data_IF_738380731255
#
_entry.id   IF_738380731255
#
_cell.length_a   1.000
_cell.length_b   1.000
_cell.length_c   1.000
_cell.angle_alpha   90.00
_cell.angle_beta   90.00
_cell.angle_gamma   90.00
#
_symmetry.space_group_name_H-M   'P 1'
#
loop_
_entity.id
_entity.type
_entity.pdbx_description
1 polymer ?
#
# COMPACT_ATOMS: atom_id res chain seq x y z
N UNK A 1 1.04 9.49 12.02
CA UNK A 1 2.31 10.09 11.08
C UNK A 1 3.56 10.80 12.20
N UNK A 2 4.35 10.14 11.73
CA UNK A 2 5.95 9.88 12.49
C UNK A 2 6.56 11.27 11.74
N UNK A 3 7.60 11.88 12.65
CA UNK A 3 8.69 13.46 11.89
C UNK A 3 10.29 12.63 11.56
N UNK A 4 10.18 11.46 10.93
CA UNK A 4 11.48 10.41 10.97
C UNK A 4 12.83 11.07 10.70
N UNK A 5 12.52 12.46 10.15
CA UNK A 5 14.02 13.22 10.07
C UNK A 5 14.55 13.21 11.51
N UNK A 6 13.91 13.84 12.66
CA UNK A 6 14.04 13.52 13.92
C UNK A 6 14.63 12.25 14.83
N UNK A 7 13.87 11.21 14.16
CA UNK A 7 14.41 9.79 14.39
C UNK A 7 15.86 9.46 13.89
N UNK A 8 16.14 10.14 12.32
CA UNK A 8 17.08 9.77 12.00
C UNK A 8 18.46 10.57 12.42
N UNK A 9 18.37 11.86 13.08
CA UNK A 9 19.39 12.47 13.51
C UNK A 9 19.49 12.34 15.18
N UNK A 10 18.53 11.40 15.96
CA UNK A 10 19.05 11.18 17.08
C UNK A 10 19.30 9.66 17.15
N UNK A 11 19.07 8.96 16.10
CA UNK A 11 20.00 7.99 15.69
C UNK A 11 19.55 6.66 16.09
N UNK A 12 17.70 6.71 16.23
CA UNK A 12 16.71 5.77 16.55
C UNK A 12 16.25 5.25 15.40
N UNK A 13 16.31 5.56 13.86
CA UNK A 13 16.01 5.27 12.89
C UNK A 13 17.23 4.94 12.03
N UNK A 14 17.26 4.03 11.77
CA UNK A 14 18.64 3.55 10.29
C UNK A 14 17.57 3.12 8.67
N UNK A 15 18.11 3.65 7.48
CA UNK A 15 17.56 3.55 6.33
C UNK A 15 18.36 2.40 5.77
N UNK A 16 17.91 1.29 5.59
CA UNK A 16 18.48 0.16 5.10
C UNK A 16 18.48 0.04 3.54
N UNK A 17 19.74 -0.47 2.60
CA UNK A 17 20.15 -0.30 1.25
C UNK A 17 18.95 -1.33 0.81
N UNK A 18 18.51 -1.12 -0.33
CA UNK A 18 17.41 -1.60 -0.98
C UNK A 18 17.65 -2.96 -1.53
N UNK A 19 17.47 -3.75 -1.04
CA UNK A 19 17.35 -5.60 -1.97
C UNK A 19 16.81 -5.45 -3.19
N UNK A 20 17.23 -4.72 -4.49
CA UNK A 20 17.28 -4.57 -5.99
C UNK A 20 15.83 -5.29 -6.42
N UNK A 21 14.63 -4.56 -5.19
CA UNK A 21 13.09 -4.55 -6.25
C UNK A 21 13.64 -3.81 -7.26
N UNK A 22 13.45 -4.24 -8.71
CA UNK A 22 13.49 -3.43 -9.95
C UNK A 22 12.91 -2.05 -9.42
N UNK A 23 13.61 -0.66 -10.00
CA UNK A 23 12.26 0.46 -9.90
C UNK A 23 11.22 0.75 -10.59
N UNK A 24 10.03 0.78 -9.97
CA UNK A 24 9.22 0.79 -11.09
C UNK A 24 9.36 1.03 -12.15
N UNK A 25 9.19 0.24 -12.81
CA UNK A 25 9.10 0.41 -14.23
C UNK A 25 8.50 1.85 -14.98
N UNK A 26 9.48 2.19 -15.34
CA UNK A 26 9.03 3.86 -16.42
C UNK A 26 7.91 3.47 -16.86
N UNK A 27 7.01 4.61 -16.30
CA UNK A 27 5.90 4.50 -16.57
C UNK A 27 5.66 4.69 -18.17
N UNK A 28 5.30 4.19 -19.24
CA UNK A 28 4.71 4.40 -20.23
C UNK A 28 3.75 5.48 -19.93
N UNK A 29 3.78 6.89 -20.71
CA UNK A 29 3.49 7.99 -20.75
C UNK A 29 1.82 7.82 -21.12
N UNK A 30 1.22 7.21 -20.61
CA UNK A 30 -0.26 6.68 -20.86
C UNK A 30 -0.83 5.32 -20.18
N UNK A 31 0.10 5.16 -19.65
CA UNK A 31 0.33 3.12 -19.11
C UNK A 31 -1.29 3.24 -17.69
N UNK A 32 -2.14 3.27 -18.15
CA UNK A 32 -3.13 2.21 -16.88
C UNK A 32 -2.36 2.26 -15.13
N UNK A 33 -2.55 3.41 -14.21
CA UNK A 33 -2.15 3.70 -12.90
C UNK A 33 -3.52 3.31 -12.47
N UNK A 34 -4.77 2.95 -12.96
CA UNK A 34 -5.80 3.21 -12.83
C UNK A 34 -6.51 2.23 -12.28
N UNK A 35 -6.63 1.08 -12.39
CA UNK A 35 -7.17 0.10 -12.51
C UNK A 35 -7.76 -0.77 -10.84
N UNK A 36 -7.40 -0.37 -9.85
CA UNK A 36 -7.78 -0.93 -8.60
C UNK A 36 -8.45 0.59 -7.71
N UNK A 37 -8.12 1.51 -7.66
CA UNK A 37 -9.16 2.81 -7.20
C UNK A 37 -10.04 2.92 -7.25
N UNK A 38 -10.60 2.59 -6.22
CA UNK A 38 -12.56 3.16 -6.05
C UNK A 38 -12.96 1.56 -6.39
N UNK A 39 -12.35 0.70 -6.31
CA UNK A 39 -12.71 -1.05 -6.86
C UNK A 39 -12.97 -1.31 -5.16
N UNK A 40 -14.40 -1.91 -4.69
CA UNK A 40 -14.96 -2.18 -3.67
C UNK A 40 -14.25 -3.73 -3.32
N UNK A 41 -13.24 -3.92 -2.13
CA UNK A 41 -12.52 -5.42 -1.54
C UNK A 41 -13.54 -5.92 -0.67
N UNK A 42 -13.63 -7.48 -0.72
CA UNK A 42 -14.64 -8.46 0.00
C UNK A 42 -12.57 -8.72 1.30
N UNK A 43 -12.48 -9.05 2.04
CA UNK A 43 -11.86 -9.95 2.93
C UNK A 43 -12.15 -10.84 4.02
N UNK A 44 -12.28 -11.78 3.89
CA UNK A 44 -12.55 -13.03 4.73
C UNK A 44 -11.35 -12.94 5.98
N UNK A 45 -11.90 -12.68 7.07
CA UNK A 45 -11.22 -12.81 8.65
C UNK A 45 -10.51 -14.52 8.66
N UNK A 46 -10.39 -14.94 9.50
CA UNK A 46 -10.18 -16.36 9.80
C UNK A 46 -11.16 -16.99 10.81
N UNK A 47 -11.99 -15.99 11.33
CA UNK A 47 -13.20 -16.51 11.75
C UNK A 47 -14.24 -16.85 10.95
N UNK A 48 -13.99 -16.72 9.89
CA UNK A 48 -14.77 -16.38 8.58
C UNK A 48 -15.75 -15.23 8.40
N UNK A 49 -15.40 -14.26 8.73
CA UNK A 49 -16.20 -13.44 8.80
C UNK A 49 -15.72 -12.36 7.74
N UNK A 50 -16.35 -11.36 6.86
CA UNK A 50 -15.99 -10.62 6.05
C UNK A 50 -16.42 -9.45 6.06
N UNK A 51 -15.01 -8.70 5.94
CA UNK A 51 -15.10 -7.65 5.94
C UNK A 51 -14.77 -6.58 4.34
N UNK A 52 -16.18 -5.80 4.30
CA UNK A 52 -16.48 -4.89 2.74
C UNK A 52 -15.42 -3.44 3.11
N UNK A 53 -14.73 -2.99 2.02
CA UNK A 53 -13.99 -2.06 1.79
C UNK A 53 -13.59 -1.21 0.43
N UNK A 54 -13.11 -0.21 0.63
CA UNK A 54 -12.38 -0.17 -1.04
C UNK A 54 -10.95 0.79 -1.04
N UNK A 55 -10.54 0.69 -2.03
CA UNK A 55 -8.97 1.24 -2.70
C UNK A 55 -9.49 2.40 -2.77
N UNK A 56 -8.55 3.02 -2.00
CA UNK A 56 -8.49 4.79 -2.04
C UNK A 56 -7.25 5.61 -2.17
N UNK A 57 -6.19 4.87 -2.78
CA UNK A 57 -4.81 5.19 -2.91
C UNK A 57 -3.84 4.17 -3.65
N UNK A 58 -3.38 4.27 -4.15
CA UNK A 58 -2.13 3.55 -4.79
C UNK A 58 -0.54 4.55 -4.53
N UNK A 59 0.81 3.57 -3.46
CA UNK A 59 1.79 4.21 -2.78
C UNK A 59 2.85 4.36 -4.61
N UNK A 60 2.96 5.89 -4.76
CA UNK A 60 3.67 6.20 -6.10
C UNK A 60 4.89 5.60 -6.02
N UNK A 61 5.94 5.54 -4.76
CA UNK A 61 7.19 4.76 -4.40
C UNK A 61 7.18 3.39 -4.80
N UNK A 62 6.07 2.89 -4.51
CA UNK A 62 5.74 1.03 -4.35
C UNK A 62 4.42 0.74 -5.13
N UNK A 63 4.44 0.91 -6.44
CA UNK A 63 3.07 0.31 -6.97
C UNK A 63 2.29 -0.77 -6.93
N UNK A 64 2.49 -1.84 -6.15
CA UNK A 64 2.61 -2.80 -6.03
C UNK A 64 1.41 -2.69 -4.05
N UNK A 65 1.37 -1.57 -3.66
CA UNK A 65 0.67 -1.39 -2.49
C UNK A 65 0.22 -0.05 -2.60
N UNK A 66 -0.75 -0.57 -1.77
CA UNK A 66 -2.48 0.15 -1.72
C UNK A 66 -2.79 0.42 -0.78
N UNK A 67 -3.48 1.94 -0.29
CA UNK A 67 -4.38 1.86 1.20
C UNK A 67 -5.75 1.54 0.73
N UNK A 68 -6.08 1.06 1.60
CA UNK A 68 -7.76 0.56 2.09
C UNK A 68 -8.28 0.48 2.89
N UNK A 69 -9.62 1.23 2.48
CA UNK A 69 -10.52 1.73 3.71
C UNK A 69 -11.69 0.65 3.85
N UNK A 70 -11.88 0.00 4.99
CA UNK A 70 -12.60 -0.62 5.50
C UNK A 70 -13.87 0.46 6.06
N UNK A 71 -15.05 -0.34 5.57
CA UNK A 71 -16.50 0.10 6.19
C UNK A 71 -16.58 0.15 7.61
N UNK A 72 -15.89 -1.03 8.09
CA UNK A 72 -16.19 -1.52 9.55
C UNK A 72 -15.70 -0.58 10.73
N UNK A 73 -14.37 0.08 10.10
CA UNK A 73 -13.47 0.96 11.26
C UNK A 73 -12.86 2.32 10.39
N UNK A 74 -12.46 3.29 11.12
CA UNK A 74 -11.63 4.45 11.18
C UNK A 74 -10.43 4.40 10.66
N UNK A 75 -9.66 3.53 10.50
CA UNK A 75 -7.91 3.07 9.80
C UNK A 75 -7.84 3.29 8.39
N UNK A 76 -6.84 3.24 7.82
CA UNK A 76 -6.32 2.91 6.63
C UNK A 76 -5.25 2.41 6.79
N UNK A 77 -5.53 0.74 5.93
CA UNK A 77 -4.98 -0.28 5.80
C UNK A 77 -3.75 -0.10 4.52
N UNK A 78 -2.49 -0.48 4.98
CA UNK A 78 -1.74 -0.61 4.02
C UNK A 78 -1.47 -1.85 3.46
N UNK A 79 -1.69 -2.52 2.12
CA UNK A 79 -1.31 -3.99 1.67
C UNK A 79 -0.31 -3.77 0.69
N UNK A 80 0.51 -4.86 0.40
CA UNK A 80 0.76 -5.24 -0.82
C UNK A 80 0.36 -6.25 -1.67
N UNK A 81 -0.83 -6.01 -3.03
CA UNK A 81 -1.41 -6.66 -3.62
C UNK A 81 -0.51 -7.06 -4.52
N UNK A 82 -0.01 -8.35 -4.02
CA UNK A 82 0.62 -9.12 -5.65
C UNK A 82 -0.44 -10.10 -5.74
N UNK A 83 -0.35 -10.33 -7.71
CA UNK A 83 -1.65 -10.95 -8.62
C UNK A 83 -0.11 -12.55 -7.82
N UNK A 84 -1.37 -13.22 -7.62
CA UNK A 84 -1.05 -14.86 -7.41
C UNK A 84 -1.12 -15.30 -8.52
N UNK A 85 -0.48 -16.42 -9.13
CA UNK A 85 -0.43 -17.72 -10.15
C UNK A 85 -1.24 -18.49 -10.47
#
# INVERSE_FOLDING_TARGET
MYQLLDDYKEGDLRIMPESSESPPAEREPGGVVDGLIGKHVEYTKEDGSKRIGMVIHQVEAKPSVYFIKFDDDFHIYVYDLVKKS
#
